data_IF_978578784550
#
_entry.id   IF_978578784550
#
_cell.length_a   1.000
_cell.length_b   1.000
_cell.length_c   1.000
_cell.angle_alpha   90.00
_cell.angle_beta   90.00
_cell.angle_gamma   90.00
#
_symmetry.space_group_name_H-M   'P 1'
#
loop_
_entity.id
_entity.type
_entity.pdbx_description
1 polymer ?
#
# COMPACT_ATOMS: atom_id res chain seq x y z
N UNK A 1 11.47 -30.53 -0.23
CA UNK A 1 10.54 -29.82 0.44
C UNK A 1 10.74 -28.23 1.33
N UNK A 2 11.10 -28.54 2.46
CA UNK A 2 11.49 -27.94 3.69
C UNK A 2 12.54 -26.85 3.30
N UNK A 3 13.21 -27.10 2.51
CA UNK A 3 14.50 -26.18 2.28
C UNK A 3 14.13 -24.59 1.65
N UNK A 4 12.92 -24.98 0.68
CA UNK A 4 12.07 -23.89 -0.81
C UNK A 4 11.43 -23.38 0.07
N UNK A 5 11.05 -23.60 1.24
CA UNK A 5 9.63 -22.64 1.70
C UNK A 5 11.11 -21.39 2.76
N UNK A 6 12.02 -22.25 3.30
CA UNK A 6 12.91 -21.64 4.25
C UNK A 6 13.45 -20.32 3.57
N UNK A 7 13.84 -20.74 2.47
CA UNK A 7 14.80 -19.42 1.41
C UNK A 7 13.37 -18.38 1.41
N UNK A 8 12.71 -18.67 1.02
CA UNK A 8 10.98 -17.85 0.93
C UNK A 8 10.85 -17.22 2.08
N UNK A 9 10.72 -17.63 3.42
CA UNK A 9 10.28 -16.85 4.32
C UNK A 9 11.58 -16.62 4.43
N UNK A 10 12.81 -16.48 4.59
CA UNK A 10 13.71 -15.19 4.78
C UNK A 10 14.03 -14.07 4.04
N UNK A 11 13.45 -14.18 2.58
CA UNK A 11 13.36 -13.00 1.37
C UNK A 11 11.79 -12.47 2.11
N UNK A 12 11.22 -12.92 2.48
CA UNK A 12 10.16 -11.84 3.06
C UNK A 12 10.48 -11.31 4.47
N UNK A 13 11.01 -11.83 5.55
CA UNK A 13 11.71 -11.60 6.69
C UNK A 13 12.93 -10.03 6.02
N UNK A 14 13.78 -10.27 5.07
CA UNK A 14 14.56 -9.61 4.50
C UNK A 14 13.85 -8.39 4.00
N UNK A 15 12.44 -8.55 3.03
CA UNK A 15 12.03 -6.99 2.92
C UNK A 15 11.53 -6.48 4.14
N UNK A 16 11.15 -7.42 4.70
CA UNK A 16 10.36 -6.67 6.38
C UNK A 16 11.48 -5.54 7.00
N UNK A 17 12.77 -6.19 7.18
CA UNK A 17 13.66 -5.66 7.60
C UNK A 17 14.59 -4.27 6.85
N UNK A 18 14.25 -4.78 5.79
CA UNK A 18 14.30 -3.21 5.04
C UNK A 18 14.08 -2.26 4.78
N UNK A 19 12.45 -2.49 5.11
CA UNK A 19 11.40 -1.50 4.61
C UNK A 19 11.56 -1.02 6.02
N UNK A 20 11.65 -2.18 7.16
CA UNK A 20 12.09 -0.95 8.51
C UNK A 20 13.18 -0.31 8.35
N UNK A 21 14.33 -0.81 8.32
CA UNK A 21 15.76 0.70 8.15
C UNK A 21 15.16 1.66 7.12
N UNK A 22 14.87 1.75 6.06
CA UNK A 22 14.54 2.33 4.91
C UNK A 22 13.65 3.74 5.70
N UNK A 23 12.64 3.37 6.03
CA UNK A 23 11.58 4.30 7.15
C UNK A 23 12.11 4.64 7.96
N UNK A 24 13.08 4.26 8.66
CA UNK A 24 13.48 4.77 9.86
C UNK A 24 14.99 5.61 9.15
N UNK A 25 15.27 5.52 8.19
CA UNK A 25 16.55 6.29 7.89
C UNK A 25 17.65 5.72 8.39
N UNK A 26 17.69 4.67 8.63
CA UNK A 26 18.91 3.71 8.59
C UNK A 26 19.48 3.50 7.57
N UNK A 27 19.90 4.75 6.81
CA UNK A 27 20.51 4.12 4.92
C UNK A 27 21.41 3.36 5.03
N UNK A 28 22.58 3.38 5.97
CA UNK A 28 23.78 2.91 5.59
C UNK A 28 23.64 0.84 5.78
N UNK A 29 22.80 1.21 6.82
CA UNK A 29 22.62 -0.79 7.05
C UNK A 29 21.46 -1.11 5.72
N UNK A 30 20.59 -0.48 5.74
CA UNK A 30 19.64 -0.42 4.61
C UNK A 30 20.37 -0.38 2.87
N UNK A 31 21.61 -0.01 2.71
CA UNK A 31 21.83 -0.03 1.39
C UNK A 31 23.15 -1.34 1.24
N UNK A 32 23.77 -1.74 2.62
CA UNK A 32 24.52 -3.34 2.73
C UNK A 32 23.37 -4.23 2.46
N UNK A 33 22.09 -4.51 2.83
CA UNK A 33 21.11 -5.50 2.06
C UNK A 33 20.81 -5.02 1.06
N UNK A 34 20.71 -4.05 0.49
CA UNK A 34 20.17 -3.82 -0.80
C UNK A 34 21.26 -4.71 -1.77
N UNK A 35 22.70 -3.87 -1.20
CA UNK A 35 23.41 -4.75 -2.23
C UNK A 35 23.98 -5.88 -2.15
N UNK A 36 23.65 -6.40 -1.31
CA UNK A 36 23.47 -7.92 -0.73
C UNK A 36 22.97 -8.63 -1.46
N UNK A 37 21.28 -7.69 -1.63
CA UNK A 37 20.37 -8.35 -2.37
C UNK A 37 20.73 -8.45 -3.74
N UNK A 38 21.12 -7.51 -4.10
CA UNK A 38 22.06 -7.31 -5.66
C UNK A 38 22.69 -8.31 -5.75
N UNK A 39 23.80 -8.59 -5.22
CA UNK A 39 25.16 -9.80 -5.19
C UNK A 39 24.30 -11.27 -5.25
N UNK A 40 23.46 -11.21 -4.56
CA UNK A 40 22.82 -12.78 -4.42
C UNK A 40 22.48 -13.22 -5.77
N UNK A 41 21.52 -12.20 -6.47
CA UNK A 41 20.81 -12.65 -7.65
C UNK A 41 21.14 -13.78 -8.39
N UNK A 42 22.55 -13.91 -9.02
CA UNK A 42 23.04 -14.69 -9.96
C UNK A 42 23.07 -16.60 -9.44
N UNK A 43 22.66 -16.05 -7.95
CA UNK A 43 22.84 -17.80 -7.27
C UNK A 43 21.28 -18.00 -6.63
N UNK A 44 20.83 -17.42 -7.23
CA UNK A 44 18.83 -18.05 -7.16
C UNK A 44 18.41 -17.99 -8.62
N UNK A 45 17.33 -19.26 -7.97
CA UNK A 45 16.58 -19.77 -9.14
C UNK A 45 15.80 -18.32 -9.58
N UNK A 46 15.18 -19.04 -10.92
CA UNK A 46 14.29 -17.70 -11.92
C UNK A 46 13.52 -16.76 -11.06
N UNK A 47 12.11 -17.58 -10.44
CA UNK A 47 11.70 -17.10 -10.00
C UNK A 47 11.78 -16.34 -8.67
N UNK A 48 13.28 -16.89 -7.68
CA UNK A 48 13.32 -16.20 -6.89
C UNK A 48 14.13 -14.51 -7.20
N UNK A 49 14.67 -14.59 -7.88
CA UNK A 49 15.75 -13.83 -8.75
C UNK A 49 14.82 -12.24 -9.34
N UNK A 50 13.21 -13.04 -9.95
CA UNK A 50 12.40 -12.00 -10.20
C UNK A 50 11.99 -11.26 -8.78
N UNK A 51 11.96 -11.58 -7.84
CA UNK A 51 11.45 -11.33 -6.37
C UNK A 51 12.40 -10.56 -6.27
N UNK A 52 13.24 -10.56 -5.94
CA UNK A 52 14.46 -9.96 -5.59
C UNK A 52 14.98 -8.54 -6.16
N UNK A 53 14.71 -8.77 -7.64
CA UNK A 53 14.49 -8.03 -8.98
C UNK A 53 13.30 -6.84 -8.51
N UNK A 54 12.32 -7.27 -8.05
CA UNK A 54 11.08 -6.74 -7.51
C UNK A 54 11.78 -6.22 -6.35
N UNK A 55 12.08 -5.95 -5.29
CA UNK A 55 12.27 -5.70 -3.99
C UNK A 55 13.01 -4.71 -4.53
N UNK A 56 14.21 -4.33 -5.17
CA UNK A 56 15.30 -3.69 -5.17
C UNK A 56 14.86 -2.48 -6.09
N UNK A 57 13.84 -3.02 -7.19
CA UNK A 57 12.49 -1.65 -7.95
C UNK A 57 11.89 -0.94 -6.94
N UNK A 58 11.24 -1.72 -6.19
CA UNK A 58 10.31 -0.70 -4.98
C UNK A 58 11.12 0.01 -4.66
N UNK A 59 12.47 -0.76 -3.89
CA UNK A 59 13.11 0.24 -2.44
C UNK A 59 13.55 1.40 -3.52
N UNK A 60 14.28 1.35 -4.67
CA UNK A 60 14.84 2.66 -5.91
C UNK A 60 13.89 3.28 -5.76
N UNK A 61 12.41 3.23 -6.14
CA UNK A 61 11.17 3.58 -6.61
C UNK A 61 11.35 4.57 -5.11
N UNK A 62 10.91 4.26 -3.98
CA UNK A 62 10.84 4.57 -3.07
C UNK A 62 12.21 5.83 -2.58
N UNK A 63 12.95 5.50 -2.71
CA UNK A 63 14.18 6.52 -2.68
C UNK A 63 13.86 7.31 -3.32
N UNK A 64 13.47 7.19 -4.68
CA UNK A 64 12.90 8.57 -5.74
C UNK A 64 12.07 9.45 -5.36
N UNK A 65 11.21 8.71 -4.81
CA UNK A 65 10.23 9.73 -3.66
C UNK A 65 10.63 10.22 -2.89
N UNK A 66 11.68 9.67 -1.90
CA UNK A 66 12.24 10.36 -0.74
C UNK A 66 12.85 11.90 -1.36
N UNK A 67 13.75 11.29 -2.06
CA UNK A 67 14.11 12.67 -2.87
C UNK A 67 13.14 13.98 -3.21
N UNK A 68 12.46 13.43 -4.51
CA UNK A 68 12.10 14.34 -5.03
C UNK A 68 10.97 15.07 -3.90
N UNK A 69 10.28 14.47 -3.04
CA UNK A 69 9.64 15.00 -1.75
C UNK A 69 10.74 16.27 -1.24
N UNK A 70 11.83 15.34 -0.79
CA UNK A 70 12.68 16.82 -0.16
C UNK A 70 13.23 18.18 -1.05
N UNK A 71 13.08 17.57 -2.76
CA UNK A 71 13.18 18.39 -3.52
C UNK A 71 11.69 19.43 -3.43
N UNK A 72 10.73 18.85 -3.56
CA UNK A 72 9.47 19.54 -3.49
C UNK A 72 9.24 20.75 -2.10
N UNK A 73 9.95 20.34 -1.00
CA UNK A 73 9.51 20.95 -0.17
C UNK A 73 10.85 22.53 -0.26
N UNK A 74 11.39 22.37 -0.91
CA UNK A 74 12.54 23.42 -1.24
C UNK A 74 11.48 24.36 -1.85
N UNK A 75 9.96 24.29 -2.57
CA UNK A 75 9.82 25.06 -3.23
C UNK A 75 8.93 25.55 -2.11
N UNK A 76 8.63 27.08 -2.15
CA UNK A 76 7.24 27.18 -1.23
C UNK A 76 5.59 27.22 -1.69
N UNK A 77 5.08 25.67 -1.80
CA UNK A 77 4.24 25.16 -1.95
C UNK A 77 3.52 24.99 0.13
N UNK A 78 2.29 25.17 -0.90
CA UNK A 78 1.28 25.15 0.52
C UNK A 78 1.37 24.01 1.02
N UNK A 79 1.20 23.74 2.38
CA UNK A 79 1.24 22.04 3.03
C UNK A 79 0.67 20.94 2.56
N UNK A 80 -0.90 21.77 2.24
CA UNK A 80 -1.59 20.54 1.67
C UNK A 80 -1.54 20.08 -0.08
N UNK A 81 -0.25 20.69 -0.56
CA UNK A 81 -0.19 20.47 -1.69
C UNK A 81 0.69 19.64 -2.20
N UNK A 82 2.01 19.68 -1.22
CA UNK A 82 3.20 19.09 -0.85
C UNK A 82 2.74 17.69 -0.56
N UNK A 83 1.00 17.21 0.91
CA UNK A 83 1.31 15.88 1.35
C UNK A 83 0.38 15.92 -0.32
N UNK A 84 -0.42 16.12 -1.20
CA UNK A 84 -0.88 15.58 -2.22
C UNK A 84 -0.12 15.07 -3.82
N UNK A 85 1.34 15.92 -3.69
CA UNK A 85 2.13 15.74 -4.37
C UNK A 85 3.12 14.51 -3.89
N UNK A 86 3.70 14.24 -2.74
CA UNK A 86 4.00 13.07 -2.04
C UNK A 86 3.15 11.79 -2.37
N UNK A 87 1.65 11.94 -1.69
CA UNK A 87 0.97 10.68 -2.70
C UNK A 87 0.63 10.47 -4.00
N UNK A 88 1.17 11.64 -4.82
CA UNK A 88 1.06 10.74 -6.16
C UNK A 88 2.33 10.49 -6.63
N UNK A 89 3.72 10.58 -6.22
CA UNK A 89 4.43 10.24 -5.98
C UNK A 89 5.15 9.08 -5.82
N UNK A 90 3.85 8.06 -4.63
CA UNK A 90 4.25 6.85 -5.04
C UNK A 90 3.65 5.98 -6.51
N UNK A 91 3.14 6.85 -7.57
CA UNK A 91 3.23 5.95 -8.84
C UNK A 91 4.60 5.73 -9.15
N UNK A 92 5.60 6.20 -8.66
CA UNK A 92 6.90 5.38 -8.87
C UNK A 92 7.30 4.21 -8.85
N UNK A 93 7.15 3.77 -7.39
CA UNK A 93 7.87 2.67 -6.97
C UNK A 93 6.75 1.73 -7.79
N UNK A 94 5.36 1.75 -7.35
CA UNK A 94 4.38 0.84 -8.76
C UNK A 94 5.28 0.69 -10.16
N UNK A 95 4.91 1.72 -10.80
CA UNK A 95 5.94 1.63 -12.29
C UNK A 95 7.05 1.05 -12.54
N UNK A 96 8.06 1.18 -11.63
CA UNK A 96 9.05 0.65 -11.20
C UNK A 96 9.08 -1.18 -11.28
N UNK A 97 8.09 -1.61 -10.07
CA UNK A 97 7.96 -3.17 -10.04
C UNK A 97 6.84 -3.76 -10.99
N UNK A 98 5.97 -2.97 -11.69
CA UNK A 98 5.31 -3.36 -12.67
C UNK A 98 6.56 -3.51 -14.47
N UNK A 99 7.71 -2.61 -14.00
CA UNK A 99 8.35 -2.89 -15.39
C UNK A 99 9.44 -4.13 -15.16
N UNK A 100 9.72 -4.40 -13.88
CA UNK A 100 10.70 -5.47 -13.62
C UNK A 100 9.87 -6.50 -13.91
N UNK A 101 8.43 -7.13 -13.55
CA UNK A 101 7.30 -7.91 -13.47
C UNK A 101 7.19 -7.95 -15.11
N UNK A 102 7.07 -7.32 -16.20
CA UNK A 102 7.01 -6.99 -17.56
C UNK A 102 7.99 -7.80 -18.21
N UNK A 103 9.07 -7.08 -17.65
CA UNK A 103 10.22 -7.46 -18.26
C UNK A 103 10.80 -8.86 -18.17
N UNK A 104 10.44 -9.48 -16.82
CA UNK A 104 10.81 -10.86 -16.48
C UNK A 104 9.31 -11.67 -17.10
N UNK A 105 8.37 -11.06 -18.07
CA UNK A 105 7.45 -11.85 -18.57
C UNK A 105 6.65 -13.02 -17.26
N UNK A 106 6.25 -12.43 -15.92
CA UNK A 106 6.26 -12.92 -15.03
C UNK A 106 4.74 -13.08 -14.43
N UNK A 107 4.15 -14.32 -14.54
CA UNK A 107 2.80 -14.71 -14.32
C UNK A 107 2.21 -14.53 -13.38
N UNK A 108 1.80 -13.52 -12.62
CA UNK A 108 1.24 -13.07 -11.01
C UNK A 108 -0.16 -14.10 -11.57
N UNK A 109 -0.56 -14.74 -10.29
CA UNK A 109 -1.81 -15.09 -9.73
C UNK A 109 -1.95 -13.93 -8.69
N UNK A 110 -2.46 -12.91 -9.80
CA UNK A 110 -3.02 -11.64 -9.19
C UNK A 110 -4.33 -11.74 -8.85
N UNK A 111 -4.77 -11.57 -7.70
CA UNK A 111 -6.08 -11.04 -7.47
C UNK A 111 -6.77 -9.91 -8.52
N UNK A 112 -6.04 -9.99 -9.38
CA UNK A 112 -6.59 -8.50 -10.57
C UNK A 112 -7.55 -9.11 -11.58
N UNK A 113 -8.80 -8.83 -11.34
CA UNK A 113 -9.80 -9.16 -12.25
C UNK A 113 -9.62 -10.23 -13.46
N UNK A 114 -9.77 -11.63 -12.77
CA UNK A 114 -9.60 -12.82 -13.37
C UNK A 114 -11.08 -13.17 -13.02
N UNK A 115 -11.75 -12.59 -13.68
CA UNK A 115 -13.65 -13.04 -14.14
C UNK A 115 -13.37 -14.20 -14.84
N UNK A 116 -13.41 -15.03 -13.61
CA UNK A 116 -14.12 -16.65 -13.56
C UNK A 116 -15.13 -16.45 -13.21
N UNK A 117 -16.25 -16.08 -13.96
CA UNK A 117 -17.61 -15.95 -14.39
C UNK A 117 -18.34 -17.31 -13.47
N UNK A 118 -17.72 -18.59 -13.15
CA UNK A 118 -17.98 -19.54 -12.77
C UNK A 118 -17.62 -20.16 -11.57
N UNK A 119 -19.32 -20.55 -10.94
CA UNK A 119 -19.51 -19.87 -9.41
C UNK A 119 -19.24 -19.29 -8.59
N UNK A 120 -20.29 -17.81 -8.81
CA UNK A 120 -20.94 -16.92 -7.79
C UNK A 120 -21.85 -17.80 -6.86
N UNK A 121 -21.44 -18.62 -5.70
CA UNK A 121 -21.84 -19.08 -4.95
C UNK A 121 -21.09 -19.35 -3.30
N UNK A 122 -21.49 -18.50 -2.61
CA UNK A 122 -20.78 -18.50 -1.27
C UNK A 122 -20.00 -17.20 -1.32
N UNK A 123 -20.01 -16.11 -1.41
CA UNK A 123 -19.19 -14.98 -1.27
C UNK A 123 -19.71 -14.62 0.60
N UNK A 124 -19.09 -15.23 1.26
CA UNK A 124 -19.39 -15.32 2.28
C UNK A 124 -20.31 -14.01 3.28
N UNK A 125 -21.49 -14.43 3.86
CA UNK A 125 -21.98 -13.27 4.46
C UNK A 125 -21.85 -11.94 5.30
N UNK A 126 -21.13 -12.79 6.14
CA UNK A 126 -19.90 -11.49 6.97
C UNK A 126 -19.26 -11.02 5.78
N UNK A 127 -18.73 -10.90 5.05
CA UNK A 127 -18.06 -9.91 3.69
C UNK A 127 -18.44 -9.02 4.06
N UNK A 128 -19.74 -9.77 3.14
CA UNK A 128 -20.56 -8.32 2.98
C UNK A 128 -21.31 -7.60 3.75
N UNK A 129 -21.52 -8.07 5.02
CA UNK A 129 -21.89 -7.76 6.47
C UNK A 129 -21.18 -6.97 7.37
N UNK A 130 -19.57 -7.07 6.78
CA UNK A 130 -18.37 -6.34 7.12
C UNK A 130 -18.30 -5.26 6.06
N UNK A 131 -18.49 -5.24 5.22
CA UNK A 131 -18.64 -4.18 3.92
C UNK A 131 -19.64 -3.17 3.86
N UNK A 132 -20.67 -3.83 4.49
CA UNK A 132 -21.88 -2.78 4.98
C UNK A 132 -21.70 -2.05 6.01
N UNK A 133 -21.46 -2.73 6.89
CA UNK A 133 -20.87 -1.97 8.37
C UNK A 133 -19.87 -1.05 8.17
N UNK A 134 -19.06 -1.11 7.56
CA UNK A 134 -17.87 -0.13 7.05
C UNK A 134 -18.76 0.97 6.70
N UNK A 135 -19.22 0.62 5.33
CA UNK A 135 -20.20 1.62 4.63
C UNK A 135 -21.28 2.26 5.53
N UNK A 136 -22.06 1.64 6.31
CA UNK A 136 -22.96 2.31 7.54
C UNK A 136 -22.29 3.33 8.60
N UNK A 137 -20.92 2.91 8.93
CA UNK A 137 -20.31 3.54 10.01
C UNK A 137 -19.18 4.64 9.45
N UNK A 138 -19.26 4.66 7.54
CA UNK A 138 -18.84 5.72 7.26
C UNK A 138 -20.34 6.67 6.99
N UNK A 139 -21.01 6.40 6.57
CA UNK A 139 -22.26 7.35 6.63
C UNK A 139 -22.52 8.13 7.60
N UNK A 140 -22.45 6.99 8.83
CA UNK A 140 -22.59 7.84 10.12
C UNK A 140 -21.64 8.86 10.31
N UNK A 141 -20.31 9.11 10.03
CA UNK A 141 -19.22 9.83 9.76
C UNK A 141 -19.30 11.12 8.94
N UNK A 142 -19.89 10.75 7.75
CA UNK A 142 -20.10 11.35 6.41
C UNK A 142 -21.32 12.56 7.19
N UNK A 143 -22.62 11.97 7.71
CA UNK A 143 -23.97 12.87 8.36
C UNK A 143 -23.33 13.65 9.62
N UNK A 144 -22.47 13.19 10.35
CA UNK A 144 -21.91 13.83 11.77
C UNK A 144 -20.68 14.98 10.97
N UNK A 145 -20.24 14.85 9.73
CA UNK A 145 -19.42 16.38 9.19
C UNK A 145 -20.00 17.14 8.63
N UNK A 146 -20.92 17.03 7.89
CA UNK A 146 -21.97 17.85 6.61
C UNK A 146 -22.28 19.39 7.56
N UNK A 147 -22.27 19.57 8.83
CA UNK A 147 -22.51 20.49 9.43
C UNK A 147 -21.23 21.62 9.90
N UNK A 148 -20.07 20.79 9.52
CA UNK A 148 -18.92 21.81 10.06
C UNK A 148 -18.43 22.74 8.33
N UNK A 149 -19.01 22.12 7.23
CA UNK A 149 -18.90 22.84 5.77
C UNK A 149 -19.93 23.83 5.39
N UNK A 150 -20.90 24.22 6.25
CA UNK A 150 -20.87 25.51 6.41
C UNK A 150 -21.02 27.14 6.28
N UNK A 151 -19.40 27.53 6.33
CA UNK A 151 -19.41 28.51 6.44
C UNK A 151 -18.85 29.25 5.19
N UNK A 152 -18.05 28.71 4.81
CA UNK A 152 -17.40 29.46 3.10
C UNK A 152 -17.25 28.46 1.98
N UNK A 153 -18.24 28.51 1.13
CA UNK A 153 -18.46 27.88 -0.32
C UNK A 153 -17.81 27.30 -1.12
N UNK A 154 -17.24 28.56 -1.82
CA UNK A 154 -16.35 28.29 -3.02
C UNK A 154 -15.05 27.87 -2.95
N UNK A 155 -14.25 27.87 -1.98
CA UNK A 155 -12.60 27.24 -2.11
C UNK A 155 -13.08 25.62 -1.42
N UNK A 156 -14.37 25.66 -0.63
CA UNK A 156 -14.17 24.36 0.02
C UNK A 156 -14.18 23.12 -0.45
N UNK A 157 -15.66 23.51 -1.71
CA UNK A 157 -15.40 22.50 -2.68
C UNK A 157 -14.51 21.75 -3.98
N UNK A 158 -13.67 22.71 -3.87
CA UNK A 158 -12.76 22.63 -4.65
C UNK A 158 -11.75 21.46 -4.04
N UNK A 159 -11.40 21.78 -3.36
CA UNK A 159 -10.66 21.17 -1.88
C UNK A 159 -11.28 20.26 -1.54
N UNK A 160 -12.24 20.04 -1.42
CA UNK A 160 -13.03 18.09 -1.16
C UNK A 160 -12.79 17.28 -2.39
N UNK A 161 -13.18 17.71 -3.66
CA UNK A 161 -13.57 17.01 -4.60
C UNK A 161 -11.84 16.45 -5.17
N UNK A 162 -10.70 17.65 -4.92
CA UNK A 162 -9.33 17.15 -4.95
C UNK A 162 -9.26 16.25 -4.07
N UNK A 163 -9.63 16.21 -2.51
CA UNK A 163 -9.92 15.25 -1.56
C UNK A 163 -9.91 14.05 -2.05
N UNK A 164 -11.08 13.98 -2.35
CA UNK A 164 -11.82 12.34 -3.30
C UNK A 164 -11.00 11.87 -3.95
N UNK A 165 -10.28 12.77 -4.98
CA UNK A 165 -9.82 12.20 -6.36
C UNK A 165 -8.31 11.65 -5.66
N UNK A 166 -7.21 12.45 -5.10
CA UNK A 166 -6.88 12.21 -4.41
C UNK A 166 -6.73 10.60 -3.81
N UNK A 167 -7.55 10.47 -2.39
CA UNK A 167 -7.98 9.17 -1.81
C UNK A 167 -7.90 8.38 -2.67
N UNK A 168 -8.80 8.58 -3.62
CA UNK A 168 -9.37 7.66 -4.57
C UNK A 168 -7.63 6.67 -5.72
N UNK A 169 -6.83 7.76 -6.33
CA UNK A 169 -5.69 7.50 -6.64
C UNK A 169 -4.39 6.90 -5.72
N UNK A 170 -4.24 7.25 -4.34
CA UNK A 170 -3.46 6.90 -3.52
C UNK A 170 -4.33 5.49 -3.10
N UNK A 171 -5.33 5.15 -2.69
CA UNK A 171 -5.83 3.71 -2.60
C UNK A 171 -6.01 2.95 -3.73
N UNK A 172 -5.63 3.22 -4.69
CA UNK A 172 -5.63 2.79 -6.42
C UNK A 172 -4.32 2.09 -6.43
N UNK A 173 -3.34 2.83 -6.09
CA UNK A 173 -1.46 2.75 -6.10
C UNK A 173 -1.28 1.82 -5.10
N UNK A 174 -1.88 2.37 -3.65
CA UNK A 174 -1.39 0.77 -2.32
C UNK A 174 -2.07 -0.46 -2.34
N UNK A 175 -3.33 -0.33 -3.18
CA UNK A 175 -4.08 -1.56 -2.98
C UNK A 175 -3.28 -2.43 -4.26
N UNK A 176 -3.62 -2.00 -5.60
CA UNK A 176 -2.63 -2.81 -6.49
C UNK A 176 -1.02 -3.33 -6.06
N UNK A 177 -0.11 -2.15 -5.51
CA UNK A 177 1.15 -2.47 -5.07
C UNK A 177 0.92 -3.97 -3.94
N UNK A 178 0.34 -3.67 -3.15
CA UNK A 178 0.37 -4.19 -1.56
C UNK A 178 -0.56 -5.60 -1.77
N UNK A 179 -1.87 -5.23 -1.97
CA UNK A 179 -2.93 -6.22 -2.24
C UNK A 179 -2.72 -6.74 -3.92
N UNK A 180 -2.68 -6.51 -4.90
CA UNK A 180 -2.20 -7.05 -5.97
C UNK A 180 -0.82 -7.60 -6.84
N UNK A 181 0.09 -6.98 -5.91
CA UNK A 181 1.23 -7.69 -6.32
C UNK A 181 2.07 -8.07 -5.08
N UNK A 182 2.67 -7.40 -3.74
CA UNK A 182 2.98 -8.07 -2.57
C UNK A 182 2.18 -9.05 -2.08
N UNK A 183 1.10 -8.87 -1.94
CA UNK A 183 0.41 -10.45 -1.04
C UNK A 183 0.27 -11.48 -2.05
N UNK A 184 0.14 -11.26 -3.75
CA UNK A 184 0.42 -12.79 -4.14
C UNK A 184 1.71 -13.31 -4.31
N UNK A 185 2.67 -12.47 -3.88
CA UNK A 185 4.22 -12.51 -4.20
C UNK A 185 4.52 -13.51 -2.88
N UNK A 186 4.18 -12.98 -1.59
CA UNK A 186 4.65 -13.71 -0.25
C UNK A 186 3.73 -14.81 -0.13
N UNK A 187 2.26 -14.82 -0.27
CA UNK A 187 1.64 -16.13 -0.50
C UNK A 187 2.44 -17.11 -1.19
N UNK A 188 2.65 -17.18 -2.33
CA UNK A 188 3.75 -18.12 -3.18
C UNK A 188 4.71 -18.15 -2.81
N UNK A 189 5.94 -17.36 -2.17
CA UNK A 189 6.91 -17.80 -1.48
C UNK A 189 6.98 -18.54 0.03
N UNK A 190 5.75 -18.31 0.35
CA UNK A 190 5.41 -19.25 1.36
C UNK A 190 4.53 -19.83 2.04
N UNK A 191 3.74 -19.32 2.70
CA UNK A 191 1.67 -20.02 3.05
C UNK A 191 0.59 -18.78 3.00
N UNK A 192 -0.42 -18.94 3.06
CA UNK A 192 -1.54 -18.08 2.81
C UNK A 192 -1.07 -16.96 4.40
N UNK A 193 -1.22 -17.84 5.47
CA UNK A 193 -1.18 -17.41 6.80
C UNK A 193 0.07 -16.42 6.97
N UNK A 194 1.00 -16.51 6.81
CA UNK A 194 2.66 -16.07 6.53
C UNK A 194 2.70 -14.74 5.75
N UNK A 195 1.88 -15.39 4.46
CA UNK A 195 1.58 -14.11 3.37
C UNK A 195 1.19 -12.90 3.76
N UNK A 196 -0.17 -13.10 4.27
CA UNK A 196 -0.90 -12.04 5.01
C UNK A 196 -0.36 -11.18 6.10
N UNK A 197 -0.07 -12.34 6.83
CA UNK A 197 0.64 -11.41 7.92
C UNK A 197 2.30 -10.58 7.47
N UNK A 198 2.91 -10.53 6.54
CA UNK A 198 4.08 -10.42 6.49
C UNK A 198 3.58 -8.97 5.49
N UNK A 199 2.78 -9.55 4.79
CA UNK A 199 2.08 -8.34 3.80
C UNK A 199 1.61 -7.07 4.49
N UNK A 200 0.89 -7.26 5.70
CA UNK A 200 -0.14 -6.40 6.93
C UNK A 200 0.96 -5.49 7.57
N UNK A 201 2.43 -6.06 8.40
CA UNK A 201 3.37 -5.52 9.01
C UNK A 201 3.77 -4.16 7.68
N UNK A 202 4.62 -5.29 6.57
CA UNK A 202 5.40 -4.47 5.74
C UNK A 202 4.61 -3.22 5.24
N UNK A 203 3.55 -3.06 4.81
CA UNK A 203 2.05 -1.68 4.44
C UNK A 203 1.96 -1.28 5.63
N UNK A 204 1.68 -1.56 6.98
CA UNK A 204 1.86 -0.59 7.72
C UNK A 204 3.34 -0.01 8.08
N UNK A 205 4.40 -0.93 8.06
CA UNK A 205 5.64 -0.02 8.50
C UNK A 205 5.89 1.27 7.52
N UNK A 206 5.87 0.95 5.83
CA UNK A 206 5.70 1.82 4.55
C UNK A 206 4.89 2.82 4.47
N UNK A 207 3.82 2.69 5.65
CA UNK A 207 3.34 4.23 6.01
C UNK A 207 3.91 5.09 6.69
N UNK A 208 4.85 4.79 7.54
CA UNK A 208 5.42 5.96 8.07
C UNK A 208 6.24 6.46 7.49
N UNK A 209 6.40 5.88 6.36
CA UNK A 209 7.40 6.65 5.48
C UNK A 209 6.62 8.11 5.05
N UNK A 210 5.39 8.31 4.88
CA UNK A 210 5.08 10.10 4.82
C UNK A 210 4.44 10.51 6.12
N UNK A 211 5.57 10.40 6.88
CA UNK A 211 5.55 11.16 8.82
C UNK A 211 4.67 10.17 9.60
N UNK A 212 3.65 9.47 9.07
CA UNK A 212 2.76 8.61 9.97
C UNK A 212 3.36 8.05 11.19
N UNK A 213 2.68 8.10 12.50
CA UNK A 213 3.25 8.07 13.97
C UNK A 213 3.90 6.25 14.01
N UNK A 214 4.62 5.98 14.67
CA UNK A 214 5.18 4.45 15.40
C UNK A 214 3.65 3.79 15.51
N UNK A 215 2.62 4.93 16.59
CA UNK A 215 1.21 4.40 17.33
C UNK A 215 0.47 4.37 15.93
N UNK A 216 0.53 4.93 15.19
CA UNK A 216 -0.52 4.84 14.18
C UNK A 216 0.21 3.22 13.35
N UNK A 217 1.10 2.50 13.19
CA UNK A 217 1.39 1.78 12.89
C UNK A 217 0.58 0.32 13.33
N UNK A 218 0.27 0.10 14.46
CA UNK A 218 -0.71 -0.79 14.98
C UNK A 218 -2.34 -1.26 14.13
N UNK A 219 -2.57 0.40 14.26
CA UNK A 219 -4.48 0.62 13.32
C UNK A 219 -3.70 0.02 11.88
N UNK A 220 -2.72 0.78 11.01
CA UNK A 220 -2.06 0.23 9.81
C UNK A 220 -2.33 -1.76 9.61
N UNK A 221 -1.81 -1.96 10.46
CA UNK A 221 -1.37 -3.25 10.60
C UNK A 221 -2.81 -4.14 10.53
N UNK A 222 -3.65 -3.28 11.51
CA UNK A 222 -5.48 -4.14 11.38
C UNK A 222 -5.77 -3.83 9.98
N UNK A 223 -5.58 -2.54 9.71
CA UNK A 223 -5.91 -2.32 7.96
C UNK A 223 -5.65 -3.72 7.03
N UNK A 224 -4.32 -3.40 7.25
CA UNK A 224 -3.58 -4.83 6.35
C UNK A 224 -4.11 -5.84 6.57
N UNK A 225 -4.43 -6.68 7.40
CA UNK A 225 -5.24 -7.57 7.79
C UNK A 225 -6.65 -7.46 6.76
N UNK A 226 -7.16 -6.24 7.61
CA UNK A 226 -8.54 -6.19 7.20
C UNK A 226 -8.63 -6.16 5.60
N UNK A 227 -8.23 -5.51 4.51
CA UNK A 227 -7.87 -5.31 3.27
C UNK A 227 -7.43 -6.53 2.58
N UNK A 228 -6.47 -7.59 3.39
CA UNK A 228 -5.85 -8.62 2.93
C UNK A 228 -6.88 -9.67 2.82
N UNK A 229 -7.80 -9.87 4.05
CA UNK A 229 -8.82 -10.90 4.06
C UNK A 229 -9.64 -10.81 2.68
N UNK A 230 -10.83 -9.36 2.40
CA UNK A 230 -11.40 -9.09 1.87
C UNK A 230 -11.24 -9.35 0.21
N UNK A 231 -9.69 -8.74 0.02
CA UNK A 231 -9.67 -9.36 -1.34
C UNK A 231 -9.38 -10.59 -1.41
N UNK A 232 -8.62 -11.41 -0.39
CA UNK A 232 -8.31 -12.78 -0.88
C UNK A 232 -10.12 -13.75 -1.00
N UNK A 233 -10.72 -12.89 0.36
CA UNK A 233 -12.26 -13.77 -0.43
C UNK A 233 -12.83 -13.37 -1.02
N UNK A 234 -12.51 -11.63 -1.59
CA UNK A 234 -13.82 -11.95 -2.94
C UNK A 234 -13.16 -11.92 -3.99
N UNK A 235 -11.43 -12.41 -4.01
CA UNK A 235 -10.80 -12.58 -5.42
C UNK A 235 -10.50 -11.26 -6.30
N UNK A 236 -10.83 -10.36 -5.44
CA UNK A 236 -10.61 -8.75 -6.79
C UNK A 236 -9.55 -7.73 -5.46
N UNK A 237 -9.28 -6.82 -5.81
CA UNK A 237 -8.87 -5.80 -5.10
C UNK A 237 -9.98 -4.40 -5.09
N UNK A 238 -10.99 -4.82 -5.84
CA UNK A 238 -11.78 -3.65 -5.85
C UNK A 238 -12.41 -3.42 -4.69
N UNK A 239 -13.20 -4.01 -3.89
CA UNK A 239 -13.73 -3.93 -2.41
C UNK A 239 -12.24 -3.47 -1.43
N UNK A 240 -11.72 -4.26 -1.24
CA UNK A 240 -10.70 -3.57 -0.61
C UNK A 240 -10.06 -2.05 -1.09
N UNK A 241 -9.78 -1.43 -2.23
CA UNK A 241 -9.63 -0.29 -2.96
C UNK A 241 -10.70 0.31 -2.15
N UNK A 242 -11.95 0.45 -2.61
CA UNK A 242 -13.12 1.71 -2.19
C UNK A 242 -13.03 1.63 -0.27
N UNK A 243 -12.54 0.72 0.00
CA UNK A 243 -12.36 0.68 1.72
C UNK A 243 -11.51 1.68 2.23
N UNK A 244 -10.22 1.23 1.36
CA UNK A 244 -8.90 2.03 1.67
C UNK A 244 -9.07 3.53 1.42
N UNK A 245 -9.70 3.89 0.00
CA UNK A 245 -10.24 4.84 -0.22
C UNK A 245 -10.68 5.86 0.80
N UNK A 246 -11.90 5.52 0.97
CA UNK A 246 -12.58 5.89 2.19
C UNK A 246 -11.83 6.04 3.32
N UNK A 247 -11.40 5.40 3.97
CA UNK A 247 -10.06 5.57 4.91
C UNK A 247 -9.55 6.46 4.75
N UNK A 248 -8.63 7.12 3.72
CA UNK A 248 -7.79 8.09 3.23
C UNK A 248 -8.39 9.18 3.47
N UNK A 249 -9.69 9.19 2.63
CA UNK A 249 -10.20 10.24 2.84
C UNK A 249 -10.79 11.26 3.89
N UNK A 250 -11.42 10.18 5.07
CA UNK A 250 -11.62 10.31 6.10
C UNK A 250 -10.34 10.92 7.20
N UNK A 251 -9.43 10.25 6.58
CA UNK A 251 -7.67 11.29 8.02
C UNK A 251 -7.70 12.30 7.31
N UNK A 252 -7.84 12.51 5.72
CA UNK A 252 -7.69 13.72 5.04
C UNK A 252 -8.63 14.96 5.67
N UNK A 253 -10.07 14.78 5.23
CA UNK A 253 -10.79 15.59 5.82
C UNK A 253 -10.29 15.99 7.01
N UNK A 254 -9.85 14.77 8.10
CA UNK A 254 -9.34 15.31 9.85
C UNK A 254 -8.20 15.76 9.74
N UNK A 255 -7.31 15.58 9.07
CA UNK A 255 -5.80 16.30 9.21
C UNK A 255 -6.56 18.04 8.27
N UNK A 256 -7.07 17.74 7.40
CA UNK A 256 -7.51 19.29 7.13
C UNK A 256 -8.45 20.47 8.21
N UNK A 257 -8.79 19.75 8.90
CA UNK A 257 -9.27 20.56 10.71
C UNK A 257 -8.41 20.86 11.22
N UNK A 258 -7.28 20.17 11.18
CA UNK A 258 -6.37 20.43 12.35
C UNK A 258 -4.74 21.58 12.04
N UNK A 259 -4.70 21.44 10.66
CA UNK A 259 -3.27 21.84 10.06
C UNK A 259 -3.95 23.34 9.87
N UNK A 260 -2.79 24.18 10.45
CA UNK A 260 -3.04 25.37 9.94
C UNK A 260 -2.76 26.17 8.25
N UNK A 261 -3.90 27.00 8.04
CA UNK A 261 -3.52 27.43 6.91
C UNK A 261 -2.72 28.09 6.50
#
# INVERSE_FOLDING_TARGET
MKQKKFLGIFICILFTVMTFLFTRGFYSQFFILLMSSFLSIPFLNEEKRIVIWMMISFFLGNLAVGYISRFLETFRISPMMLVIADQLLLFLPLFMVIYVLKQFHYKMNSYGYKRTLKKREQSSLLVNRLILACLLFITLLFILYIPHITTKISTVWCTFIITILVSILYAFVQEVLWRGIFLSIFIQLTNKLTGVIVASIVFAINTTMFGTSMKMTFFFVFLGFLFSIVTMKTRNIFPSMILHALIVFLLFIHANIILPQ
#
